data_IF_338727870441
#
_entry.id   IF_338727870441
#
_cell.length_a   1.000
_cell.length_b   1.000
_cell.length_c   1.000
_cell.angle_alpha   90.00
_cell.angle_beta   90.00
_cell.angle_gamma   90.00
#
_symmetry.space_group_name_H-M   'P 1'
#
loop_
_entity.id
_entity.type
_entity.pdbx_description
1 polymer ?
#
# COMPACT_ATOMS: atom_id res chain seq x y z
N UNK A 1 -8.82 -2.09 10.71
CA UNK A 1 -7.43 -2.42 11.29
C UNK A 1 -6.32 -3.26 11.08
N UNK A 2 -7.27 -4.64 10.78
CA UNK A 2 -6.69 -5.71 10.77
C UNK A 2 -5.60 -5.89 10.25
N UNK A 3 -5.56 -5.45 8.70
CA UNK A 3 -4.23 -5.98 7.72
C UNK A 3 -3.34 -5.15 8.67
N UNK A 4 -3.43 -4.05 9.17
CA UNK A 4 -2.35 -3.46 9.95
C UNK A 4 -1.88 -4.24 11.13
N UNK A 5 -2.48 -5.08 11.93
CA UNK A 5 -2.13 -5.62 13.10
C UNK A 5 -1.60 -6.90 12.47
N UNK A 6 -1.96 -7.95 11.34
CA UNK A 6 -1.54 -8.93 10.37
C UNK A 6 0.09 -8.72 9.62
N UNK A 7 0.25 -6.89 9.81
CA UNK A 7 1.77 -6.76 8.88
C UNK A 7 2.50 -6.93 10.53
N UNK A 8 1.75 -5.93 11.31
CA UNK A 8 3.00 -5.73 12.81
C UNK A 8 3.12 -7.30 13.40
N UNK A 9 2.16 -8.11 13.42
CA UNK A 9 2.56 -9.20 13.94
C UNK A 9 3.41 -10.30 13.06
N UNK A 10 3.38 -9.75 12.07
CA UNK A 10 4.45 -10.82 11.40
C UNK A 10 5.86 -10.59 11.16
N UNK A 11 6.01 -9.71 11.26
CA UNK A 11 7.50 -9.40 11.59
C UNK A 11 8.74 -8.88 10.35
N UNK A 12 7.15 -8.99 9.05
CA UNK A 12 7.81 -8.98 8.22
C UNK A 12 8.38 -7.73 7.45
N UNK A 13 8.17 -6.86 8.45
CA UNK A 13 8.39 -4.77 7.67
C UNK A 13 9.39 -4.64 9.07
N UNK A 14 10.31 -3.78 8.56
CA UNK A 14 11.40 -3.35 8.98
C UNK A 14 11.26 -2.68 10.02
N UNK A 15 9.71 -2.19 10.88
CA UNK A 15 9.66 -1.61 11.94
C UNK A 15 7.82 -1.69 12.11
N UNK A 16 7.17 -1.31 12.81
CA UNK A 16 5.91 -0.82 13.70
C UNK A 16 5.13 0.27 12.37
N UNK A 17 4.31 -0.15 11.19
CA UNK A 17 3.33 0.20 11.23
C UNK A 17 3.11 1.75 11.05
N UNK A 18 2.61 2.92 10.84
CA UNK A 18 2.82 4.22 10.91
C UNK A 18 1.63 4.86 9.75
N UNK A 19 1.00 3.80 9.01
CA UNK A 19 -0.28 4.64 7.89
C UNK A 19 -1.39 4.99 9.27
N UNK A 20 -1.55 5.67 8.87
CA UNK A 20 -3.07 6.52 8.80
C UNK A 20 -4.38 5.74 8.81
N UNK A 21 -5.33 5.58 9.78
CA UNK A 21 -6.59 4.68 9.04
C UNK A 21 -7.59 6.25 9.52
N UNK A 22 -8.17 7.08 8.83
CA UNK A 22 -9.43 7.57 8.73
C UNK A 22 -10.32 8.20 7.88
N UNK A 23 -11.70 8.48 8.00
CA UNK A 23 -12.35 8.52 7.01
C UNK A 23 -11.97 9.54 5.55
N UNK A 24 -12.82 8.91 4.50
CA UNK A 24 -11.83 9.60 3.31
C UNK A 24 -12.90 10.86 3.15
N UNK A 25 -12.54 11.82 2.96
CA UNK A 25 -12.68 13.33 2.81
C UNK A 25 -12.67 13.72 1.04
N UNK A 26 -12.94 15.00 1.00
CA UNK A 26 -12.70 14.97 -0.31
C UNK A 26 -11.12 15.10 -0.65
N UNK A 27 -11.86 14.75 -2.34
CA UNK A 27 -10.42 14.22 -3.16
C UNK A 27 -10.01 15.34 -4.00
N UNK A 28 -9.55 16.26 -4.07
CA UNK A 28 -8.75 17.11 -4.87
C UNK A 28 -7.96 16.43 -5.98
N UNK A 29 -8.27 16.36 -7.18
CA UNK A 29 -7.88 16.00 -8.42
C UNK A 29 -6.93 16.48 -8.62
N UNK A 30 -4.93 15.88 -8.98
CA UNK A 30 -3.89 16.67 -9.39
C UNK A 30 -4.61 16.58 -11.08
N UNK A 31 -3.16 17.78 -11.27
CA UNK A 31 -3.50 18.27 -12.41
C UNK A 31 -3.10 17.18 -13.65
N UNK A 32 -3.58 17.07 -15.22
CA UNK A 32 -3.65 16.07 -16.00
C UNK A 32 -2.09 15.67 -16.27
N UNK A 33 -0.67 16.57 -16.23
CA UNK A 33 0.25 16.34 -16.15
C UNK A 33 0.85 15.22 -15.63
N UNK A 34 -0.13 14.79 -14.19
CA UNK A 34 0.48 14.17 -12.80
C UNK A 34 -0.24 12.61 -13.27
N UNK A 35 -1.08 13.00 -14.03
CA UNK A 35 -2.27 11.58 -14.25
C UNK A 35 -1.10 10.72 -15.42
N UNK A 36 -1.49 9.10 -14.93
CA UNK A 36 -1.02 8.28 -15.96
C UNK A 36 0.65 8.82 -16.43
N UNK A 37 1.54 9.39 -15.36
CA UNK A 37 3.00 10.12 -15.53
C UNK A 37 3.39 9.14 -16.23
N UNK A 38 3.78 7.92 -15.41
CA UNK A 38 4.45 6.51 -15.49
C UNK A 38 3.79 5.52 -16.59
N UNK A 39 2.68 5.75 -17.17
CA UNK A 39 2.38 4.92 -18.08
C UNK A 39 2.82 5.69 -19.57
N UNK A 40 2.83 7.23 -19.51
CA UNK A 40 3.10 7.91 -20.61
C UNK A 40 4.88 8.21 -20.55
N UNK A 41 5.73 8.57 -19.61
CA UNK A 41 7.21 8.10 -19.39
C UNK A 41 7.17 7.14 -18.84
N UNK A 42 8.14 5.97 -19.53
CA UNK A 42 7.80 4.72 -18.60
C UNK A 42 9.19 4.08 -17.82
N UNK A 43 10.22 5.44 -18.19
CA UNK A 43 11.77 5.64 -17.74
C UNK A 43 11.12 6.87 -16.53
N UNK A 44 10.27 7.21 -16.17
CA UNK A 44 10.17 8.66 -15.44
C UNK A 44 10.63 8.01 -13.81
N UNK A 45 10.40 9.11 -13.41
CA UNK A 45 10.90 8.78 -11.75
C UNK A 45 10.02 7.77 -10.80
N UNK A 46 10.64 7.09 -10.04
CA UNK A 46 10.41 6.15 -9.20
C UNK A 46 10.45 5.58 -8.33
N UNK A 47 10.66 5.31 -7.19
CA UNK A 47 11.23 4.76 -5.78
C UNK A 47 10.60 3.15 -5.77
N UNK A 48 9.17 3.73 -6.14
CA UNK A 48 8.24 1.98 -5.78
C UNK A 48 8.71 1.11 -6.55
N UNK A 49 9.10 -0.19 -5.56
CA UNK A 49 9.02 -1.63 -6.34
C UNK A 49 8.24 -2.56 -5.36
N UNK A 50 8.47 -4.14 -5.62
CA UNK A 50 7.44 -4.86 -4.66
C UNK A 50 8.08 -5.29 -4.19
N UNK A 51 8.06 -5.53 -2.92
CA UNK A 51 9.02 -6.14 -1.79
C UNK A 51 8.81 -7.79 -1.79
N UNK A 52 9.22 -8.93 -2.75
CA UNK A 52 8.32 -10.42 -2.28
C UNK A 52 8.45 -10.32 -0.95
N UNK A 53 9.12 -10.30 -0.08
CA UNK A 53 9.07 -10.92 1.12
C UNK A 53 8.36 -10.05 2.36
N UNK A 54 7.59 -8.75 1.61
CA UNK A 54 6.70 -8.37 2.52
C UNK A 54 5.10 -8.62 1.99
N UNK A 55 4.56 -10.03 2.50
CA UNK A 55 3.84 -10.91 1.89
C UNK A 55 3.44 -11.53 3.06
N UNK A 56 1.60 -11.26 3.21
CA UNK A 56 1.06 -12.10 4.57
C UNK A 56 0.69 -13.11 3.85
N UNK A 57 0.52 -14.11 4.90
CA UNK A 57 0.01 -15.61 4.33
C UNK A 57 -1.29 -15.07 3.88
N UNK A 58 -2.31 -16.05 3.22
CA UNK A 58 -3.72 -15.84 3.01
C UNK A 58 -4.39 -16.78 4.56
N UNK A 59 -5.29 -15.30 4.91
CA UNK A 59 -6.26 -15.55 5.61
C UNK A 59 -7.04 -17.19 5.30
N UNK A 60 -7.49 -17.78 6.37
CA UNK A 60 -7.55 -19.04 5.91
C UNK A 60 -9.50 -18.14 6.73
N UNK A 61 -9.96 -18.82 5.17
CA UNK A 61 -11.63 -18.17 5.18
C UNK A 61 -11.91 -19.04 6.86
N UNK A 62 -12.83 -18.11 7.67
CA UNK A 62 -13.23 -18.85 8.49
C UNK A 62 -14.13 -19.46 8.17
N UNK A 63 -14.64 -20.80 7.94
CA UNK A 63 -15.56 -21.75 7.62
C UNK A 63 -17.35 -20.99 9.05
N UNK A 64 -18.20 -19.77 8.26
CA UNK A 64 -18.92 -19.48 8.78
C UNK A 64 -19.90 -20.67 9.09
#
# INVERSE_FOLDING_TARGET
EDTIADVDASGLWPGKVVTEVTAAGPFWEAEPEHQDYLERIPWGYTCHFVRPGWKLPKRETAAS
#
